data_IF_561705567653
#
_entry.id   IF_561705567653
#
_cell.length_a   1.000
_cell.length_b   1.000
_cell.length_c   1.000
_cell.angle_alpha   90.00
_cell.angle_beta   90.00
_cell.angle_gamma   90.00
#
_symmetry.space_group_name_H-M   'P 1'
#
loop_
_entity.id
_entity.type
_entity.pdbx_description
1 polymer ?
#
# COMPACT_ATOMS: atom_id res chain seq x y z
N UNK A 1 -16.48 14.28 21.68
CA UNK A 1 -16.71 12.32 20.83
C UNK A 1 -14.89 12.26 20.08
N UNK A 2 -14.08 11.77 21.08
CA UNK A 2 -12.81 11.72 20.76
C UNK A 2 -12.76 10.55 19.57
N UNK A 3 -12.33 11.10 17.98
CA UNK A 3 -12.23 9.43 17.12
C UNK A 3 -10.53 9.93 17.15
N UNK A 4 -9.52 8.58 17.50
CA UNK A 4 -8.55 8.54 17.45
C UNK A 4 -8.49 7.43 16.66
N UNK A 5 -8.11 7.18 15.52
CA UNK A 5 -7.90 5.97 14.22
C UNK A 5 -6.16 6.43 14.01
N UNK A 6 -6.08 4.99 13.87
CA UNK A 6 -4.65 4.49 13.31
C UNK A 6 -4.35 3.76 12.47
N UNK A 7 -3.36 3.38 11.47
CA UNK A 7 -2.49 4.00 10.86
C UNK A 7 -1.57 3.34 10.09
N UNK A 8 -2.12 3.36 9.20
CA UNK A 8 -1.58 2.37 7.44
C UNK A 8 0.12 3.46 7.24
N UNK A 9 1.01 3.00 7.35
CA UNK A 9 2.42 3.38 7.45
C UNK A 9 3.12 3.07 5.61
N UNK A 10 2.66 3.85 4.78
CA UNK A 10 3.47 4.64 3.93
C UNK A 10 5.03 5.31 4.15
N UNK A 11 6.04 4.43 3.68
CA UNK A 11 7.41 5.05 3.99
C UNK A 11 7.97 6.17 2.71
N UNK A 12 7.64 7.42 2.44
CA UNK A 12 7.77 7.90 1.34
C UNK A 12 8.72 9.39 2.43
N UNK A 13 9.84 9.18 1.49
CA UNK A 13 10.60 10.42 2.34
C UNK A 13 10.91 10.89 4.00
N UNK A 14 11.12 9.49 4.60
CA UNK A 14 11.36 9.65 6.13
C UNK A 14 10.41 10.46 7.14
N UNK A 15 9.03 10.52 6.57
CA UNK A 15 7.70 10.24 7.19
C UNK A 15 7.08 8.94 7.12
N UNK A 16 6.22 9.17 8.63
CA UNK A 16 5.20 7.91 8.44
C UNK A 16 3.85 8.83 8.04
N UNK A 17 3.32 8.79 6.97
CA UNK A 17 1.90 9.47 6.53
C UNK A 17 1.06 8.25 7.01
N UNK A 18 -0.04 8.54 7.60
CA UNK A 18 -1.25 7.73 7.79
C UNK A 18 -2.01 7.71 6.38
N UNK A 19 -1.90 6.96 5.71
CA UNK A 19 -2.96 6.97 4.53
C UNK A 19 -4.04 5.87 4.82
N UNK A 20 -5.67 6.88 4.79
CA UNK A 20 -6.62 6.16 4.48
C UNK A 20 -7.04 6.14 3.32
N UNK A 21 -7.51 3.92 2.88
CA UNK A 21 -7.76 4.16 1.82
C UNK A 21 -9.24 3.54 1.78
N UNK A 22 -9.75 4.81 1.17
CA UNK A 22 -11.69 4.26 0.55
C UNK A 22 -11.74 2.89 0.17
N UNK A 23 -12.78 2.13 0.87
CA UNK A 23 -13.27 0.89 0.03
C UNK A 23 -14.38 1.14 -1.43
N UNK A 24 -13.52 0.30 -2.06
CA UNK A 24 -13.74 0.82 -3.80
C UNK A 24 -13.06 1.32 -4.34
N UNK A 25 -11.33 2.05 -3.40
CA UNK A 25 -10.67 2.44 -4.20
C UNK A 25 -10.01 1.32 -5.14
N UNK A 26 -9.55 2.18 -6.62
CA UNK A 26 -8.30 1.14 -7.27
C UNK A 26 -7.13 1.84 -6.71
N UNK A 27 -6.14 0.77 -6.68
CA UNK A 27 -5.07 0.74 -6.16
C UNK A 27 -4.01 -0.05 -6.79
N UNK A 28 -2.49 0.92 -7.28
CA UNK A 28 -1.98 0.19 -8.13
C UNK A 28 -0.45 -0.55 -6.63
N UNK A 29 -1.03 -2.27 -6.99
CA UNK A 29 0.48 -3.05 -6.31
C UNK A 29 1.43 -3.29 -7.26
N UNK A 30 2.78 -2.71 -6.48
CA UNK A 30 4.37 -3.38 -7.22
C UNK A 30 4.98 -4.20 -6.03
N UNK A 31 4.60 -5.01 -6.94
CA UNK A 31 5.53 -6.10 -6.29
C UNK A 31 7.48 -6.19 -6.26
N UNK A 32 8.07 -5.96 -5.68
CA UNK A 32 9.18 -5.53 -5.51
C UNK A 32 10.12 -7.10 -5.59
N UNK A 33 9.56 -8.01 -5.60
CA UNK A 33 10.23 -9.38 -5.87
C UNK A 33 10.33 -9.48 -7.61
N UNK A 34 8.81 -9.59 -8.00
CA UNK A 34 8.89 -9.54 -9.15
C UNK A 34 8.59 -8.78 -10.32
N UNK A 35 8.52 -7.00 -9.78
CA UNK A 35 8.94 -6.20 -10.63
C UNK A 35 7.37 -5.89 -11.59
N UNK A 36 6.37 -6.20 -10.76
CA UNK A 36 5.24 -6.20 -11.87
C UNK A 36 4.23 -5.27 -11.12
N UNK A 37 3.42 -4.87 -11.63
CA UNK A 37 2.32 -3.87 -11.24
C UNK A 37 1.37 -4.85 -11.46
N UNK A 38 0.47 -4.19 -10.54
CA UNK A 38 -1.27 -5.30 -10.64
C UNK A 38 -2.11 -4.08 -9.92
N UNK A 39 -3.14 -3.82 -11.12
CA UNK A 39 -4.25 -2.92 -10.83
C UNK A 39 -5.15 -3.78 -9.63
N UNK A 40 -5.49 -3.29 -8.50
CA UNK A 40 -6.21 -3.94 -7.48
C UNK A 40 -7.41 -2.96 -6.87
N UNK A 41 -8.24 -3.54 -6.20
CA UNK A 41 -9.41 -2.75 -5.57
C UNK A 41 -9.55 -3.13 -4.17
N UNK A 42 -9.46 -2.20 -3.34
CA UNK A 42 -9.60 -2.09 -2.02
C UNK A 42 -11.41 -2.66 -1.88
N UNK A 43 -11.62 -3.70 -1.08
CA UNK A 43 -12.64 -4.16 -0.73
C UNK A 43 -13.51 -4.41 0.60
N UNK A 44 -12.28 -4.41 1.41
CA UNK A 44 -12.55 -4.16 2.80
C UNK A 44 -11.83 -3.14 3.54
N UNK A 45 -12.34 -2.99 4.67
CA UNK A 45 -10.93 -2.09 5.51
C UNK A 45 -11.78 -3.12 7.22
N UNK A 46 -11.00 -3.46 7.47
CA UNK A 46 -11.33 -4.16 9.33
C UNK A 46 -9.86 -3.32 9.82
N UNK A 47 -10.87 -2.42 10.94
CA UNK A 47 -10.37 -1.67 12.35
C UNK A 47 -10.46 -2.56 13.32
N UNK A 48 -9.64 -3.09 13.81
CA UNK A 48 -9.57 -3.77 15.47
C UNK A 48 -8.90 -2.27 16.04
N UNK A 49 -9.86 -2.57 17.08
CA UNK A 49 -9.57 -1.30 18.57
C UNK A 49 -9.71 -2.21 19.88
N UNK A 50 -8.20 -2.25 20.66
CA UNK A 50 -8.30 -2.24 22.02
C UNK A 50 -8.20 -1.12 22.56
N UNK A 51 -7.91 -1.58 24.05
CA UNK A 51 -8.25 -0.12 25.00
C UNK A 51 -6.43 0.02 25.06
N UNK A 52 -5.66 -0.30 23.94
CA UNK A 52 -4.41 0.09 24.62
C UNK A 52 -3.97 0.66 22.40
N UNK A 53 -4.29 -0.06 21.66
CA UNK A 53 -4.23 0.46 20.27
C UNK A 53 -5.07 0.24 19.20
N UNK A 54 -5.43 0.94 17.99
CA UNK A 54 -5.92 0.71 16.73
C UNK A 54 -4.98 0.14 15.93
N UNK A 55 -5.42 -1.25 15.17
CA UNK A 55 -5.06 -1.50 14.25
C UNK A 55 -5.74 -1.78 12.61
N UNK A 56 -5.43 -1.18 11.75
CA UNK A 56 -6.92 -1.08 10.58
C UNK A 56 -5.76 -2.06 9.24
N UNK A 57 -6.74 -3.34 8.85
CA UNK A 57 -5.99 -4.05 7.79
C UNK A 57 -7.14 -3.51 6.77
N UNK A 58 -6.35 -3.73 5.30
CA UNK A 58 -6.86 -3.60 4.30
C UNK A 58 -7.00 -5.33 3.46
N UNK A 59 -7.80 -5.30 2.46
CA UNK A 59 -8.57 -6.38 1.82
C UNK A 59 -8.37 -6.18 0.59
N UNK A 60 -7.76 -6.70 -0.40
CA UNK A 60 -7.54 -6.03 -1.45
C UNK A 60 -7.66 -7.26 -2.71
N UNK A 61 -8.62 -7.11 -4.06
CA UNK A 61 -8.79 -8.12 -5.13
C UNK A 61 -8.10 -7.61 -5.62
N UNK A 62 -7.87 -8.49 -6.07
CA UNK A 62 -6.68 -8.84 -7.61
C UNK A 62 -7.45 -8.85 -8.79
N UNK A 63 -6.88 -8.73 -10.06
CA UNK A 63 -7.83 -8.49 -11.34
C UNK A 63 -8.52 -10.04 -11.80
N UNK A 64 -7.41 -11.29 -11.39
CA UNK A 64 -7.91 -12.97 -10.97
C UNK A 64 -9.10 -12.90 -10.23
N UNK A 65 -9.60 -11.93 -9.31
CA UNK A 65 -10.05 -12.21 -8.49
C UNK A 65 -9.90 -12.70 -6.92
N UNK A 66 -8.55 -12.75 -6.66
CA UNK A 66 -7.73 -13.69 -5.80
C UNK A 66 -8.00 -12.12 -4.31
N UNK A 67 -8.64 -12.54 -3.34
CA UNK A 67 -8.64 -11.56 -2.44
C UNK A 67 -7.22 -12.08 -1.84
N UNK A 68 -6.18 -10.98 -1.31
CA UNK A 68 -4.97 -10.91 -0.54
C UNK A 68 -5.04 -9.69 0.51
N UNK A 69 -5.18 -10.00 1.63
CA UNK A 69 -4.81 -9.52 2.80
C UNK A 69 -3.44 -8.50 2.97
N UNK A 70 -3.31 -7.39 3.00
CA UNK A 70 -2.28 -6.49 3.04
C UNK A 70 -1.28 -6.77 4.58
N UNK A 71 -0.44 -7.51 4.38
CA UNK A 71 -0.02 -7.54 5.99
C UNK A 71 0.82 -6.48 6.32
N UNK A 72 0.12 -5.72 6.86
CA UNK A 72 0.62 -4.41 8.04
C UNK A 72 2.02 -4.92 7.89
N UNK A 73 3.28 -3.70 7.39
CA UNK A 73 4.16 -3.89 7.84
C UNK A 73 4.83 -4.22 5.68
N UNK A 74 4.35 -5.25 5.50
CA UNK A 74 5.38 -6.54 4.49
C UNK A 74 5.96 -5.76 3.33
N UNK A 75 6.93 -5.39 3.51
CA UNK A 75 8.33 -4.79 2.45
C UNK A 75 8.07 -5.57 0.99
N UNK A 76 7.72 -6.17 1.07
CA UNK A 76 7.45 -7.07 -0.65
C UNK A 76 6.62 -6.26 -1.54
N UNK A 77 5.42 -5.38 -1.12
CA UNK A 77 4.67 -4.73 -2.05
C UNK A 77 4.76 -3.01 -1.22
N UNK A 78 4.79 -2.41 -2.36
CA UNK A 78 4.83 -0.66 -2.30
C UNK A 78 2.96 -0.68 -3.01
N UNK A 79 2.21 -0.02 -2.68
CA UNK A 79 0.65 0.76 -2.74
C UNK A 79 1.06 2.01 -3.31
N UNK A 80 0.13 2.65 -4.75
CA UNK A 80 -0.02 3.49 -5.08
C UNK A 80 -1.10 4.08 -5.45
N UNK A 81 -1.68 5.61 -5.25
CA UNK A 81 -3.18 5.40 -5.91
C UNK A 81 -2.80 5.95 -6.97
N UNK A 82 -1.74 7.25 -7.31
CA UNK A 82 -1.57 8.09 -8.41
C UNK A 82 -0.34 7.24 -9.03
N UNK A 83 -1.22 7.07 -10.51
CA UNK A 83 -0.06 6.77 -11.58
C UNK A 83 0.86 7.16 -11.88
N UNK A 84 1.16 8.87 -11.57
CA UNK A 84 2.34 9.65 -12.08
C UNK A 84 3.33 9.01 -10.59
N UNK A 85 3.02 8.95 -9.29
CA UNK A 85 4.18 8.69 -8.52
C UNK A 85 4.17 7.47 -8.69
N UNK A 86 3.93 6.18 -9.41
CA UNK A 86 4.19 5.12 -9.52
C UNK A 86 5.14 5.05 -10.29
N UNK A 87 4.79 6.32 -11.81
CA UNK A 87 6.17 5.95 -12.59
C UNK A 87 7.44 6.34 -12.56
N UNK A 88 7.41 7.81 -11.08
CA UNK A 88 8.38 8.38 -10.93
C UNK A 88 9.04 7.17 -10.56
N UNK A 89 8.27 6.48 -9.47
CA UNK A 89 9.22 5.26 -8.65
C UNK A 89 9.63 4.04 -9.47
N UNK A 90 9.25 4.03 -10.28
CA UNK A 90 9.79 2.97 -11.53
C UNK A 90 10.86 3.69 -11.60
N UNK A 91 11.01 4.60 -12.40
CA UNK A 91 12.20 5.15 -13.31
C UNK A 91 12.90 5.80 -12.57
N UNK A 92 13.23 6.15 -11.53
CA UNK A 92 14.27 5.85 -10.38
C UNK A 92 14.97 4.72 -9.97
N UNK A 93 13.99 3.86 -9.73
CA UNK A 93 14.29 2.22 -9.52
C UNK A 93 14.90 1.47 -10.42
N UNK A 94 14.99 1.56 -11.44
CA UNK A 94 15.47 1.61 -13.29
C UNK A 94 16.81 2.30 -13.00
N UNK A 95 16.39 3.49 -12.79
CA UNK A 95 17.65 4.26 -13.28
C UNK A 95 18.98 3.63 -12.05
N UNK A 96 18.35 3.49 -10.82
CA UNK A 96 19.48 3.25 -9.89
C UNK A 96 20.18 1.57 -9.74
N UNK A 97 19.03 0.74 -10.67
CA UNK A 97 19.87 -0.50 -10.74
C UNK A 97 20.76 -0.29 -11.93
N UNK A 98 20.36 0.46 -13.28
CA UNK A 98 21.44 0.15 -14.09
C UNK A 98 22.96 1.44 -13.42
N UNK A 99 22.98 2.63 -12.47
CA UNK A 99 23.95 3.38 -12.41
C UNK A 99 24.62 1.70 -11.22
N UNK A 100 24.02 0.89 -10.59
CA UNK A 100 24.45 -0.29 -9.74
C UNK A 100 25.95 -0.99 -10.65
N UNK A 101 25.41 -1.12 -12.02
CA UNK A 101 26.59 -2.17 -12.80
C UNK A 101 27.85 -1.16 -12.97
#
# INVERSE_FOLDING_TARGET
>A
MFIIKATFSSFFFGEIMNVEYEVGLIVYLFDKQSLKITPSKIVEEITRKTIEDTSTQYIIQLPNKKNIKLPQGDNNYSIFTDTQELRLFMIENATRQIDRL
#
